data_IF_779236930923
#
_entry.id   IF_779236930923
#
_cell.length_a   1.000
_cell.length_b   1.000
_cell.length_c   1.000
_cell.angle_alpha   90.00
_cell.angle_beta   90.00
_cell.angle_gamma   90.00
#
_symmetry.space_group_name_H-M   'P 1'
#
loop_
_entity.id
_entity.type
_entity.pdbx_description
1 polymer ?
#
# COMPACT_ATOMS: atom_id res chain seq x y z
N UNK A 1 -12.59 -2.36 56.23
CA UNK A 1 -12.76 -1.22 55.33
C UNK A 1 -11.44 -1.93 53.91
N UNK A 2 -10.40 -2.77 54.28
CA UNK A 2 -9.44 -2.89 53.23
C UNK A 2 -9.65 -3.52 52.35
N UNK A 3 -10.51 -4.68 52.54
CA UNK A 3 -10.83 -5.77 51.47
C UNK A 3 -12.07 -5.31 50.38
N UNK A 4 -12.59 -4.26 50.74
CA UNK A 4 -13.71 -3.45 49.70
C UNK A 4 -12.83 -2.78 48.82
N UNK A 5 -11.78 -2.08 49.03
CA UNK A 5 -10.87 -1.09 48.45
C UNK A 5 -10.18 -1.82 47.34
N UNK A 6 -9.48 -3.09 48.03
CA UNK A 6 -9.05 -4.16 47.03
C UNK A 6 -9.42 -4.92 45.75
N UNK A 7 -10.80 -5.46 46.66
CA UNK A 7 -11.66 -5.92 45.64
C UNK A 7 -12.17 -4.92 44.29
N UNK A 8 -12.24 -3.48 44.64
CA UNK A 8 -12.78 -2.66 43.40
C UNK A 8 -11.87 -2.24 42.83
N UNK A 9 -10.76 -2.07 43.17
CA UNK A 9 -9.36 -1.94 42.42
C UNK A 9 -8.86 -2.96 41.31
N UNK A 10 -8.83 -4.57 42.01
CA UNK A 10 -8.63 -5.29 40.95
C UNK A 10 -10.21 -5.72 39.64
N UNK A 11 -11.42 -5.13 40.12
CA UNK A 11 -12.38 -5.17 39.28
C UNK A 11 -12.03 -3.73 37.95
N UNK A 12 -11.68 -2.58 38.61
CA UNK A 12 -11.41 -1.52 37.79
C UNK A 12 -10.52 -1.92 36.73
N UNK A 13 -8.90 -2.78 37.42
CA UNK A 13 -7.99 -2.98 36.57
C UNK A 13 -8.68 -4.33 35.20
N UNK A 14 -9.51 -4.73 35.42
CA UNK A 14 -9.85 -5.77 34.63
C UNK A 14 -10.91 -5.21 33.62
N UNK A 15 -11.72 -4.06 33.88
CA UNK A 15 -12.37 -3.01 33.13
C UNK A 15 -11.37 -2.62 32.30
N UNK A 16 -10.42 -1.86 32.55
CA UNK A 16 -9.53 -0.99 31.95
C UNK A 16 -8.65 -2.16 30.90
N UNK A 17 -8.18 -3.49 31.32
CA UNK A 17 -7.65 -4.35 30.51
C UNK A 17 -8.16 -4.27 29.47
N UNK A 18 -10.21 -4.99 29.53
CA UNK A 18 -10.68 -5.10 28.92
C UNK A 18 -10.98 -3.91 27.70
N UNK A 19 -11.10 -2.47 28.17
CA UNK A 19 -11.16 -1.54 27.01
C UNK A 19 -9.87 -1.55 26.55
N UNK A 20 -9.05 -1.60 27.04
CA UNK A 20 -7.59 -1.90 26.17
C UNK A 20 -7.69 -2.71 25.10
N UNK A 21 -8.00 -3.73 25.14
CA UNK A 21 -8.23 -5.21 24.68
C UNK A 21 -9.30 -4.77 23.16
N UNK A 22 -10.03 -3.99 23.58
CA UNK A 22 -11.06 -3.99 22.81
C UNK A 22 -10.78 -3.12 21.52
N UNK A 23 -10.21 -2.05 22.23
CA UNK A 23 -9.64 -0.41 21.27
C UNK A 23 -8.47 -0.98 20.81
N UNK A 24 -7.40 -2.40 20.50
CA UNK A 24 -6.55 -2.55 20.01
C UNK A 24 -7.13 -3.49 18.90
N UNK A 25 -8.31 -4.29 19.19
CA UNK A 25 -9.22 -5.35 18.15
C UNK A 25 -9.70 -4.86 17.27
N UNK A 26 -10.69 -3.57 17.57
CA UNK A 26 -11.30 -2.02 16.80
C UNK A 26 -10.63 -2.11 15.96
N UNK A 27 -8.96 -1.37 16.06
CA UNK A 27 -8.29 -0.73 15.37
C UNK A 27 -7.41 -1.81 14.58
N UNK A 28 -7.11 -2.93 14.94
CA UNK A 28 -7.03 -4.27 13.75
C UNK A 28 -7.33 -3.88 12.02
N UNK A 29 -6.02 -3.17 11.66
CA UNK A 29 -6.75 -3.33 10.05
C UNK A 29 -5.73 -4.52 9.27
N UNK A 30 -7.09 -5.11 8.87
CA UNK A 30 -6.37 -6.12 7.91
C UNK A 30 -5.89 -5.91 6.52
N UNK A 31 -4.67 -5.71 5.63
CA UNK A 31 -3.79 -5.59 4.61
C UNK A 31 -4.06 -6.86 3.53
N UNK A 32 -5.29 -6.65 2.89
CA UNK A 32 -5.46 -7.67 1.73
C UNK A 32 -5.14 -7.36 0.43
N UNK A 33 -3.65 -7.63 0.04
CA UNK A 33 -3.68 -7.41 -1.45
C UNK A 33 -4.57 -7.48 -2.07
N UNK A 34 -4.74 -6.49 -3.60
CA UNK A 34 -5.73 -6.46 -4.64
C UNK A 34 -4.91 -7.69 -5.83
N UNK A 35 -5.83 -7.95 -6.57
CA UNK A 35 -5.30 -8.36 -7.73
C UNK A 35 -4.10 -7.74 -8.53
N UNK A 36 -3.00 -8.07 -9.04
CA UNK A 36 -2.61 -7.35 -9.69
C UNK A 36 -2.47 -6.74 -11.47
N UNK A 37 -1.90 -5.58 -10.75
CA UNK A 37 -2.41 -4.97 -12.33
C UNK A 37 -1.52 -4.89 -13.33
N UNK A 38 -2.13 -5.03 -14.40
CA UNK A 38 -1.07 -5.71 -15.74
C UNK A 38 -1.15 -3.80 -16.77
N UNK A 39 0.08 -3.09 -16.47
CA UNK A 39 0.49 -1.52 -17.16
C UNK A 39 0.68 -1.57 -18.18
N UNK A 40 1.17 -3.15 -18.92
CA UNK A 40 1.55 -3.27 -20.65
C UNK A 40 1.26 -4.53 -21.11
N UNK A 41 1.02 -4.64 -21.90
CA UNK A 41 0.45 -5.85 -22.82
C UNK A 41 1.64 -6.17 -24.26
N UNK A 42 2.61 -5.58 -24.15
CA UNK A 42 3.61 -5.64 -25.29
C UNK A 42 4.73 -6.87 -25.04
N UNK A 43 4.77 -7.31 -25.85
CA UNK A 43 5.15 -8.07 -25.95
C UNK A 43 7.45 -8.44 -25.71
N UNK A 44 7.70 -7.26 -25.64
CA UNK A 44 9.03 -6.72 -25.70
C UNK A 44 9.24 -6.95 -24.24
N UNK A 45 10.70 -6.93 -24.21
CA UNK A 45 11.28 -6.96 -22.37
C UNK A 45 11.00 -5.76 -21.93
N UNK A 46 10.17 -6.02 -20.78
CA UNK A 46 10.37 -4.53 -19.23
C UNK A 46 11.22 -5.02 -18.76
N UNK A 47 12.73 -3.84 -18.36
CA UNK A 47 13.19 -3.69 -17.31
C UNK A 47 13.02 -2.71 -16.86
N UNK A 48 14.36 -2.80 -15.36
CA UNK A 48 14.40 -1.84 -14.38
C UNK A 48 13.41 -1.01 -14.00
N UNK A 49 12.04 -2.05 -13.72
CA UNK A 49 11.33 -0.48 -13.23
C UNK A 49 11.71 0.39 -11.68
N UNK A 50 11.30 1.33 -11.92
CA UNK A 50 10.98 2.60 -11.10
C UNK A 50 9.91 3.19 -10.25
N UNK A 51 9.95 3.22 -8.88
CA UNK A 51 8.31 4.18 -8.99
C UNK A 51 8.98 5.21 -8.03
N UNK A 52 8.41 5.95 -7.99
CA UNK A 52 7.94 7.78 -6.85
C UNK A 52 6.57 7.82 -6.81
N UNK A 53 6.41 8.43 -5.97
CA UNK A 53 4.97 8.92 -5.25
C UNK A 53 4.94 10.64 -4.85
N UNK A 54 4.20 11.45 -5.63
CA UNK A 54 4.26 12.55 -5.65
C UNK A 54 2.86 13.22 -5.20
N UNK A 55 2.46 13.60 -4.15
CA UNK A 55 1.15 13.65 -4.01
C UNK A 55 0.07 12.58 -3.54
N UNK A 56 -0.53 12.29 -4.53
CA UNK A 56 -1.26 11.49 -4.56
C UNK A 56 -1.18 10.24 -5.86
N UNK A 57 -0.22 11.08 -6.65
CA UNK A 57 0.28 9.94 -7.70
C UNK A 57 1.28 9.28 -8.01
N UNK A 58 1.28 8.15 -8.33
CA UNK A 58 2.03 7.30 -8.19
C UNK A 58 2.60 7.39 -10.08
N UNK A 59 4.30 7.27 -10.27
CA UNK A 59 4.91 7.64 -11.05
C UNK A 59 5.39 6.24 -11.38
N UNK A 60 5.23 5.78 -12.43
CA UNK A 60 5.89 4.23 -12.82
C UNK A 60 6.99 4.70 -13.92
N UNK A 61 7.96 4.32 -13.86
CA UNK A 61 9.04 4.31 -15.48
C UNK A 61 9.82 3.11 -14.85
N UNK A 62 9.77 2.81 -16.93
CA UNK A 62 10.11 1.09 -17.00
C UNK A 62 11.31 1.69 -18.60
N UNK A 63 12.03 0.58 -18.47
CA UNK A 63 13.07 0.27 -20.16
C UNK A 63 12.33 -0.48 -20.94
N UNK A 64 11.57 -0.78 -21.71
CA UNK A 64 11.11 -1.18 -22.88
C UNK A 64 12.33 -1.61 -23.78
N UNK A 65 13.10 -3.01 -23.78
CA UNK A 65 13.50 -3.84 -24.88
C UNK A 65 13.39 -4.19 -26.10
N UNK A 66 13.74 -3.44 -27.14
CA UNK A 66 13.00 -3.94 -28.95
C UNK A 66 13.95 -4.17 -29.44
N UNK A 67 14.89 -5.31 -29.41
CA UNK A 67 15.95 -5.76 -30.15
C UNK A 67 17.00 -4.68 -29.49
N UNK A 68 17.35 -4.28 -29.89
CA UNK A 68 18.75 -3.02 -29.65
C UNK A 68 17.95 -1.95 -29.30
N UNK A 69 16.66 -1.31 -29.42
CA UNK A 69 16.77 -0.31 -28.81
C UNK A 69 16.21 -0.44 -27.20
N UNK A 70 16.24 0.77 -26.96
CA UNK A 70 15.84 1.00 -25.57
C UNK A 70 15.39 2.29 -24.98
N UNK A 71 14.22 1.96 -24.40
CA UNK A 71 13.11 3.04 -24.42
C UNK A 71 12.13 3.58 -22.81
N UNK A 72 12.58 4.38 -22.65
CA UNK A 72 12.02 4.59 -21.08
C UNK A 72 10.32 4.93 -21.67
N UNK A 73 9.56 4.55 -20.79
CA UNK A 73 8.06 4.25 -21.03
C UNK A 73 7.66 4.67 -19.73
N UNK A 74 7.13 5.29 -19.59
CA UNK A 74 6.11 6.12 -18.65
C UNK A 74 4.82 5.87 -18.27
N UNK A 75 3.94 5.62 -17.11
CA UNK A 75 2.67 5.15 -16.91
C UNK A 75 2.45 6.01 -15.24
N UNK A 76 0.91 6.65 -15.19
CA UNK A 76 0.75 6.69 -13.71
C UNK A 76 -0.95 6.93 -13.40
N UNK A 77 -0.79 6.40 -11.53
CA UNK A 77 -2.21 6.76 -11.57
C UNK A 77 -2.33 7.28 -10.66
N UNK A 78 -3.64 7.95 -10.62
CA UNK A 78 -4.22 9.46 -9.66
C UNK A 78 -5.11 8.63 -8.60
N UNK A 79 -5.16 7.55 -8.72
CA UNK A 79 -6.24 6.82 -7.79
C UNK A 79 -5.76 5.59 -6.86
N UNK A 80 -4.41 5.98 -6.14
CA UNK A 80 -3.98 5.04 -5.07
C UNK A 80 -3.59 3.68 -5.89
N UNK A 81 -3.04 3.74 -6.97
CA UNK A 81 -2.75 2.43 -7.93
C UNK A 81 -3.81 1.20 -8.39
N UNK A 82 -5.16 2.02 -8.45
CA UNK A 82 -6.17 0.98 -9.19
C UNK A 82 -6.10 1.19 -10.05
N UNK A 83 -6.09 2.37 -10.47
CA UNK A 83 -5.70 2.30 -12.50
C UNK A 83 -4.46 3.04 -12.53
N UNK A 84 -4.15 2.74 -14.12
CA UNK A 84 -2.70 3.27 -14.59
C UNK A 84 -2.81 3.94 -15.95
N UNK A 85 -2.55 5.09 -16.26
CA UNK A 85 -2.42 5.64 -17.26
C UNK A 85 -1.96 5.01 -18.81
N UNK A 86 -2.19 4.74 -19.94
CA UNK A 86 -1.63 4.66 -20.70
C UNK A 86 -0.23 4.91 -21.07
N UNK A 87 0.84 3.78 -21.20
CA UNK A 87 2.13 4.10 -21.44
C UNK A 87 2.67 4.41 -22.42
N UNK A 88 3.77 5.83 -22.37
CA UNK A 88 4.00 6.79 -23.23
C UNK A 88 5.66 6.67 -23.28
N UNK A 89 6.10 6.51 -24.10
CA UNK A 89 8.01 6.46 -24.48
C UNK A 89 8.31 8.64 -23.94
N UNK A 90 8.82 8.39 -23.08
CA UNK A 90 9.80 9.56 -22.80
C UNK A 90 10.93 10.41 -23.60
N UNK A 91 11.91 9.29 -23.52
CA UNK A 91 12.97 9.17 -23.95
C UNK A 91 12.84 9.40 -25.75
N UNK A 92 13.96 10.38 -26.14
CA UNK A 92 14.09 10.77 -27.77
C UNK A 92 15.07 9.52 -28.75
#
# INVERSE_FOLDING_TARGET
MEGLLFVDYQSMKHILSIIICSTFILNAQVYIFSENIRITNTSNDQKFPQMAIDDNIIHLVWVSVTGNNKNIMYSRSENYGETFSNSIQINF
#
